data_IF_313256072944
#
_entry.id   IF_313256072944
#
_cell.length_a   1.000
_cell.length_b   1.000
_cell.length_c   1.000
_cell.angle_alpha   90.00
_cell.angle_beta   90.00
_cell.angle_gamma   90.00
#
_symmetry.space_group_name_H-M   'P 1'
#
loop_
_entity.id
_entity.type
_entity.pdbx_description
1 polymer ?
#
# COMPACT_ATOMS: atom_id res chain seq x y z
N UNK A 1 -38.94 22.27 11.77
CA UNK A 1 -38.11 21.68 12.38
C UNK A 1 -36.60 22.00 12.31
N UNK A 2 -35.63 21.83 13.19
CA UNK A 2 -33.94 22.31 12.84
C UNK A 2 -33.65 21.14 12.88
N UNK A 3 -32.64 20.94 11.63
CA UNK A 3 -31.66 19.94 11.32
C UNK A 3 -30.16 20.08 10.95
N UNK A 4 -29.16 19.28 10.84
CA UNK A 4 -28.25 19.70 10.70
C UNK A 4 -28.14 19.02 9.45
N UNK A 5 -27.21 19.92 8.08
CA UNK A 5 -27.02 19.54 7.08
C UNK A 5 -25.56 18.35 6.75
N UNK A 6 -26.16 17.66 6.52
CA UNK A 6 -24.99 16.49 5.83
C UNK A 6 -23.60 16.56 5.36
N UNK A 7 -23.47 17.84 5.03
CA UNK A 7 -22.55 18.06 3.83
C UNK A 7 -21.71 19.55 4.51
N UNK A 8 -22.04 20.37 5.53
CA UNK A 8 -21.79 21.37 5.94
C UNK A 8 -21.85 21.79 7.30
N UNK A 9 -22.36 20.48 7.96
CA UNK A 9 -22.82 20.75 9.29
C UNK A 9 -23.54 21.73 9.87
N UNK A 10 -24.36 22.51 9.22
CA UNK A 10 -24.73 24.05 9.69
C UNK A 10 -26.17 23.56 9.86
N UNK A 11 -26.81 24.28 11.28
CA UNK A 11 -27.94 23.53 11.25
C UNK A 11 -29.24 24.70 9.80
N UNK A 12 -30.19 24.10 10.30
CA UNK A 12 -30.85 24.52 9.13
C UNK A 12 -32.38 24.06 9.11
N UNK A 13 -33.31 25.00 8.79
CA UNK A 13 -35.07 24.67 8.88
C UNK A 13 -35.56 23.90 8.18
N UNK A 14 -35.75 22.63 8.45
CA UNK A 14 -36.18 21.45 7.78
C UNK A 14 -37.96 21.70 7.17
N UNK A 15 -38.12 21.80 6.12
CA UNK A 15 -39.58 22.01 5.71
C UNK A 15 -39.90 20.63 5.11
N UNK A 16 -39.26 19.18 6.01
CA UNK A 16 -39.88 17.91 5.02
C UNK A 16 -39.07 17.23 6.38
N UNK A 17 -39.49 15.98 6.83
CA UNK A 17 -38.78 15.04 7.76
C UNK A 17 -37.52 14.11 7.11
N UNK A 18 -37.29 14.28 6.37
CA UNK A 18 -36.38 13.40 5.45
C UNK A 18 -35.23 14.60 4.94
N UNK A 19 -35.43 15.73 5.08
CA UNK A 19 -35.00 16.98 4.55
C UNK A 19 -33.50 16.36 5.20
N UNK A 20 -32.12 16.81 4.34
CA UNK A 20 -30.85 16.15 4.51
C UNK A 20 -29.48 17.55 4.32
N UNK A 21 -30.19 18.28 3.95
CA UNK A 21 -29.07 18.90 3.17
C UNK A 21 -30.08 21.00 3.86
N UNK A 22 -29.29 21.51 3.31
CA UNK A 22 -29.50 23.00 4.28
C UNK A 22 -29.61 23.58 2.89
N UNK A 23 -29.71 22.84 1.25
CA UNK A 23 -29.69 24.06 0.26
C UNK A 23 -29.43 23.06 -0.89
N UNK A 24 -29.55 23.51 -2.25
CA UNK A 24 -29.52 22.99 -3.87
C UNK A 24 -27.85 23.05 -3.61
N UNK A 25 -26.98 23.71 -3.25
CA UNK A 25 -25.41 23.70 -3.23
C UNK A 25 -24.87 22.81 -2.43
N UNK A 26 -25.44 22.11 -1.22
CA UNK A 26 -24.89 21.13 -0.50
C UNK A 26 -25.32 19.65 -1.24
N UNK A 27 -27.06 19.86 -1.90
CA UNK A 27 -27.20 18.65 -2.28
C UNK A 27 -26.44 18.20 -3.67
N UNK A 28 -25.91 19.41 -4.53
CA UNK A 28 -25.13 19.06 -5.58
C UNK A 28 -23.44 18.40 -5.11
N UNK A 29 -23.39 18.89 -4.24
CA UNK A 29 -21.82 18.70 -3.55
C UNK A 29 -21.54 17.28 -3.21
N UNK A 30 -22.72 16.78 -2.65
CA UNK A 30 -23.05 15.06 -2.43
C UNK A 30 -22.96 14.45 -3.31
N UNK A 31 -24.21 14.95 -4.44
CA UNK A 31 -24.00 14.22 -5.31
C UNK A 31 -23.24 13.88 -6.28
N UNK A 32 -21.97 14.99 -6.12
CA UNK A 32 -20.55 14.67 -7.00
C UNK A 32 -19.64 14.26 -6.00
N UNK A 33 -19.83 13.67 -4.81
CA UNK A 33 -18.74 13.34 -4.19
C UNK A 33 -19.57 12.40 -2.66
N UNK A 34 -20.19 11.07 -3.26
CA UNK A 34 -21.31 10.34 -2.78
C UNK A 34 -20.65 9.94 -1.17
N UNK A 35 -18.66 10.05 -1.21
CA UNK A 35 -17.93 9.16 -0.14
C UNK A 35 -17.67 10.27 1.04
N UNK A 36 -18.41 11.56 0.91
CA UNK A 36 -17.80 12.56 1.86
C UNK A 36 -19.08 12.57 3.07
N UNK A 37 -20.02 11.52 3.20
CA UNK A 37 -21.02 11.74 4.05
C UNK A 37 -21.10 10.38 4.71
N UNK A 38 -19.97 10.29 5.77
CA UNK A 38 -20.29 9.93 7.39
C UNK A 38 -20.44 10.49 8.38
N UNK A 39 -21.63 10.36 9.01
CA UNK A 39 -21.85 11.74 10.46
C UNK A 39 -20.60 11.31 11.23
N UNK A 40 -20.03 12.30 11.39
CA UNK A 40 -19.05 13.19 12.53
C UNK A 40 -19.83 12.96 13.61
N UNK A 41 -20.49 12.23 14.48
CA UNK A 41 -21.48 12.24 15.63
C UNK A 41 -21.05 10.74 16.68
N UNK A 42 -20.21 10.29 16.60
CA UNK A 42 -20.14 9.69 18.34
C UNK A 42 -18.49 9.79 18.51
N UNK A 43 -18.27 10.18 19.76
CA UNK A 43 -16.95 9.91 20.49
C UNK A 43 -17.04 8.11 20.11
N UNK A 44 -16.14 7.95 19.28
CA UNK A 44 -15.98 6.39 19.58
C UNK A 44 -14.45 6.65 20.41
N UNK A 45 -14.73 6.26 21.75
CA UNK A 45 -13.49 5.83 22.72
C UNK A 45 -13.08 4.32 21.67
N UNK A 46 -12.53 4.29 20.89
CA UNK A 46 -11.53 3.69 20.17
C UNK A 46 -10.71 3.08 21.14
N UNK A 47 -11.29 2.22 22.42
CA UNK A 47 -11.02 1.15 22.96
C UNK A 47 -9.88 0.79 22.35
N UNK A 48 -8.40 0.50 22.59
CA UNK A 48 -7.23 0.68 21.90
C UNK A 48 -7.48 -1.04 21.56
N UNK A 49 -7.31 -1.50 20.55
CA UNK A 49 -7.37 -2.75 19.76
C UNK A 49 -6.21 -3.41 19.47
N UNK A 50 -5.81 -3.58 21.15
CA UNK A 50 -4.26 -4.39 22.18
C UNK A 50 -4.13 -5.07 21.59
N UNK A 51 -4.72 -6.07 20.82
CA UNK A 51 -4.09 -7.38 19.83
C UNK A 51 -4.13 -7.58 19.19
N UNK A 52 -4.10 -6.72 18.06
CA UNK A 52 -2.88 -7.48 16.85
C UNK A 52 -1.55 -7.06 16.66
N UNK A 53 -0.70 -8.41 16.82
CA UNK A 53 0.68 -8.64 16.67
C UNK A 53 1.00 -7.86 15.59
N UNK A 54 1.52 -6.44 16.15
CA UNK A 54 2.21 -5.51 14.84
C UNK A 54 2.75 -6.32 13.19
N UNK A 55 1.65 -6.01 12.32
CA UNK A 55 1.99 -6.67 11.25
C UNK A 55 3.41 -6.00 10.92
N UNK A 56 4.64 -6.67 11.09
CA UNK A 56 6.25 -6.54 10.89
C UNK A 56 5.89 -5.15 10.01
N UNK A 57 7.05 -4.20 10.55
CA UNK A 57 7.14 -3.19 9.87
C UNK A 57 7.81 -3.43 8.37
N UNK A 58 6.97 -3.06 7.37
CA UNK A 58 7.16 -3.28 5.77
C UNK A 58 8.69 -2.97 5.31
N UNK A 59 8.90 -1.82 5.78
CA UNK A 59 10.13 -1.40 5.81
C UNK A 59 11.02 -2.18 6.28
N UNK A 60 11.10 -2.95 7.45
CA UNK A 60 11.74 -4.43 8.13
C UNK A 60 12.04 -5.30 7.20
N UNK A 61 10.56 -5.82 7.04
CA UNK A 61 10.49 -7.01 6.12
C UNK A 61 11.25 -6.80 4.84
N UNK A 62 10.81 -5.67 4.16
CA UNK A 62 11.87 -5.53 2.91
C UNK A 62 13.31 -5.49 3.06
N UNK A 63 14.19 -4.55 3.94
CA UNK A 63 15.21 -4.79 4.72
C UNK A 63 15.86 -6.07 4.45
N UNK A 64 15.01 -7.02 5.36
CA UNK A 64 15.67 -8.49 5.50
C UNK A 64 15.75 -9.40 4.36
N UNK A 65 14.42 -8.91 3.27
CA UNK A 65 14.94 -9.52 1.95
C UNK A 65 15.81 -9.42 1.04
N UNK A 66 16.16 -7.67 1.46
CA UNK A 66 17.38 -7.37 0.66
C UNK A 66 18.55 -7.39 1.12
N UNK A 67 18.55 -7.53 2.40
CA UNK A 67 19.74 -8.34 3.14
C UNK A 67 20.21 -9.65 2.78
N UNK A 68 18.95 -10.63 2.70
CA UNK A 68 19.05 -12.06 2.16
C UNK A 68 19.67 -12.40 0.56
N UNK A 69 19.31 -11.16 -0.30
CA UNK A 69 19.66 -11.18 -1.53
C UNK A 69 21.11 -10.60 -1.64
N UNK A 70 21.50 -9.99 -0.74
CA UNK A 70 23.01 -8.93 -0.59
C UNK A 70 22.80 -7.41 -1.26
N UNK A 71 21.37 -7.27 -1.94
CA UNK A 71 21.48 -6.30 -2.11
C UNK A 71 20.65 -4.89 -2.08
N UNK A 72 21.07 -4.56 -0.15
CA UNK A 72 20.71 -4.11 0.31
C UNK A 72 21.60 -2.19 -0.03
N UNK A 73 22.59 -2.24 -0.35
CA UNK A 73 23.52 -1.24 -0.85
C UNK A 73 23.09 -0.35 -2.46
N UNK A 74 22.25 -1.21 -2.87
CA UNK A 74 22.17 -0.93 -4.48
C UNK A 74 21.15 -0.64 -4.50
N UNK A 75 20.87 0.50 -5.66
CA UNK A 75 19.82 1.64 -6.24
C UNK A 75 18.81 1.23 -5.96
N UNK A 76 18.48 0.08 -6.39
CA UNK A 76 17.19 -0.68 -6.46
C UNK A 76 16.50 -1.28 -5.03
N UNK A 77 17.81 -1.63 -4.16
CA UNK A 77 17.58 -2.14 -2.46
C UNK A 77 16.73 -0.38 -2.24
N UNK A 78 17.38 0.34 -2.31
CA UNK A 78 17.22 1.85 -1.99
C UNK A 78 16.07 2.49 -2.03
N UNK A 79 15.53 1.96 -3.30
CA UNK A 79 14.17 2.12 -3.92
C UNK A 79 13.21 1.55 -3.57
N UNK A 80 13.72 0.53 -3.05
CA UNK A 80 12.52 -0.44 -2.97
C UNK A 80 12.28 -0.18 -0.97
N UNK A 81 13.03 -0.06 -0.32
CA UNK A 81 13.35 0.48 0.97
C UNK A 81 11.93 1.89 0.99
N UNK A 82 12.76 3.29 0.24
CA UNK A 82 11.54 4.25 -0.13
C UNK A 82 10.04 4.25 -0.32
N UNK A 83 9.86 2.94 -1.22
CA UNK A 83 8.61 2.21 -1.39
C UNK A 83 7.77 2.09 -0.11
N UNK A 84 8.33 1.04 0.42
CA UNK A 84 8.06 0.31 1.44
C UNK A 84 7.72 1.37 2.62
N UNK A 85 8.27 2.54 2.86
CA UNK A 85 8.10 3.94 3.83
C UNK A 85 7.28 4.40 3.37
N UNK A 86 6.91 4.35 2.14
CA UNK A 86 5.82 5.60 1.30
C UNK A 86 4.48 4.98 1.22
N UNK A 87 4.35 3.45 1.39
CA UNK A 87 3.14 2.77 1.67
C UNK A 87 2.77 2.53 2.97
N UNK A 88 3.48 2.70 4.36
CA UNK A 88 3.21 3.03 5.27
C UNK A 88 2.72 4.40 5.93
N UNK A 89 2.80 5.42 5.03
CA UNK A 89 2.71 6.77 5.16
C UNK A 89 1.61 7.00 4.26
N UNK A 90 1.14 6.70 3.18
CA UNK A 90 0.12 6.61 2.44
C UNK A 90 -1.19 6.36 3.23
N UNK A 91 -2.52 7.27 3.12
CA UNK A 91 -3.44 6.75 3.68
C UNK A 91 -4.60 6.64 2.62
N UNK A 92 -4.60 7.25 1.46
CA UNK A 92 -5.26 6.96 0.30
C UNK A 92 -5.32 5.63 -0.77
N UNK A 93 -6.85 5.23 -0.73
CA UNK A 93 -6.47 3.63 -1.49
C UNK A 93 -6.29 3.61 -2.82
N UNK A 94 -6.45 5.12 -3.45
CA UNK A 94 -5.32 5.05 -4.93
C UNK A 94 -4.44 5.26 -4.94
N UNK A 95 -3.77 6.14 -4.22
CA UNK A 95 -1.80 6.04 -4.13
C UNK A 95 -1.17 4.43 -3.55
N UNK A 96 -2.16 3.67 -2.85
CA UNK A 96 -1.47 2.39 -2.30
C UNK A 96 -1.19 1.32 -3.64
N UNK A 97 -2.25 1.35 -4.29
CA UNK A 97 -2.09 0.16 -5.40
C UNK A 97 -1.09 0.42 -6.55
N UNK A 98 -1.13 1.85 -6.82
CA UNK A 98 0.14 1.96 -7.77
C UNK A 98 1.66 2.01 -7.09
N UNK A 99 1.58 2.14 -5.97
CA UNK A 99 2.82 1.84 -5.08
C UNK A 99 3.28 0.76 -4.26
N UNK A 100 1.82 -0.38 -4.37
CA UNK A 100 2.56 -1.91 -4.35
C UNK A 100 2.94 -2.57 -5.64
N UNK A 101 1.96 -2.29 -6.75
CA UNK A 101 2.82 -2.37 -8.10
C UNK A 101 4.04 -2.15 -8.07
N UNK A 102 4.63 -1.07 -7.71
CA UNK A 102 5.83 -0.95 -8.34
C UNK A 102 6.94 -1.10 -7.41
N UNK A 103 6.51 -1.53 -5.92
CA UNK A 103 7.20 -2.14 -5.15
C UNK A 103 7.86 -3.91 -5.43
N UNK A 104 6.23 -4.18 -5.89
CA UNK A 104 6.53 -5.54 -6.60
C UNK A 104 7.44 -5.82 -7.94
N UNK A 105 6.87 -4.82 -8.77
CA UNK A 105 8.09 -4.64 -9.92
C UNK A 105 9.83 -4.43 -9.20
N UNK A 106 10.19 -3.99 -8.53
CA UNK A 106 11.40 -3.21 -8.19
C UNK A 106 11.88 -4.89 -7.72
N UNK A 107 11.06 -5.69 -6.75
CA UNK A 107 11.44 -6.52 -6.17
C UNK A 107 11.68 -7.79 -7.03
N UNK A 108 10.83 -7.77 -8.02
CA UNK A 108 10.81 -9.16 -9.28
C UNK A 108 12.49 -8.73 -9.79
N UNK A 109 12.55 -7.46 -10.28
CA UNK A 109 13.94 -7.19 -10.63
C UNK A 109 15.34 -7.47 -10.10
N UNK A 110 15.22 -7.16 -8.52
CA UNK A 110 15.93 -7.65 -7.89
C UNK A 110 16.45 -9.32 -7.57
N UNK A 111 15.52 -10.03 -7.61
CA UNK A 111 15.49 -11.13 -7.81
C UNK A 111 15.96 -11.77 -9.15
N UNK A 112 15.56 -10.90 -10.24
CA UNK A 112 16.22 -11.51 -11.67
C UNK A 112 17.44 -11.48 -12.09
N UNK A 113 18.20 -10.16 -10.95
CA UNK A 113 19.52 -10.18 -11.70
C UNK A 113 20.18 -11.08 -10.29
N UNK A 114 20.28 -11.61 -9.31
CA UNK A 114 20.29 -12.36 -8.61
C UNK A 114 20.44 -13.97 -9.15
N UNK A 115 19.66 -14.26 -9.93
CA UNK A 115 19.17 -15.70 -10.41
C UNK A 115 20.29 -15.55 -11.89
N UNK A 116 20.14 -14.68 -12.84
CA UNK A 116 21.43 -14.29 -13.57
C UNK A 116 22.63 -14.46 -13.23
N UNK A 117 23.10 -14.13 -11.90
CA UNK A 117 24.26 -14.05 -11.49
C UNK A 117 24.75 -15.59 -11.20
N UNK A 118 23.95 -16.14 -10.51
CA UNK A 118 23.94 -17.89 -10.39
C UNK A 118 24.26 -18.47 -11.19
N UNK A 119 22.81 -18.68 -12.01
CA UNK A 119 22.89 -19.63 -13.73
C UNK A 119 23.89 -19.70 -14.13
N UNK A 120 24.77 -18.39 -14.40
CA UNK A 120 25.91 -18.66 -16.07
C UNK A 120 27.00 -19.41 -15.33
N UNK A 121 27.57 -19.46 -14.40
CA UNK A 121 28.69 -20.16 -13.88
C UNK A 121 28.17 -21.70 -13.76
N UNK A 122 26.72 -21.65 -13.03
CA UNK A 122 26.26 -23.18 -12.64
C UNK A 122 26.33 -23.93 -14.19
N UNK A 123 25.38 -23.39 -15.76
CA UNK A 123 24.97 -23.74 -16.41
C UNK A 123 26.32 -24.49 -16.73
N UNK A 124 27.66 -23.60 -16.99
CA UNK A 124 29.09 -23.90 -17.33
C UNK A 124 29.97 -25.28 -16.67
N UNK A 125 29.49 -25.04 -15.15
CA UNK A 125 29.95 -26.21 -14.51
C UNK A 125 29.40 -27.85 -14.58
N UNK A 126 28.12 -27.71 -14.65
CA UNK A 126 27.02 -28.56 -15.39
C UNK A 126 27.38 -29.40 -16.40
N UNK A 127 27.72 -28.29 -17.50
CA UNK A 127 28.53 -28.88 -18.94
C UNK A 127 29.67 -29.72 -18.86
N UNK A 128 30.60 -28.87 -17.54
CA UNK A 128 31.79 -29.28 -17.87
C UNK A 128 32.11 -30.95 -16.85
N UNK A 129 31.08 -30.85 -16.24
CA UNK A 129 30.98 -32.38 -15.38
C UNK A 129 30.17 -33.23 -16.02
N UNK A 130 28.64 -32.99 -16.99
CA UNK A 130 28.45 -33.82 -18.17
C UNK A 130 29.59 -34.12 -18.72
N UNK A 131 30.84 -33.15 -19.26
CA UNK A 131 31.56 -34.11 -20.09
C UNK A 131 32.74 -34.73 -19.75
N UNK A 132 32.82 -34.61 -18.40
CA UNK A 132 34.00 -35.48 -17.39
C UNK A 132 33.23 -37.06 -17.65
N UNK A 133 31.66 -37.07 -17.26
CA UNK A 133 31.03 -38.01 -17.08
C UNK A 133 30.84 -38.80 -18.38
N UNK A 134 30.97 -38.27 -19.50
CA UNK A 134 30.73 -39.16 -20.56
C UNK A 134 32.24 -39.60 -21.58
N UNK A 135 33.66 -39.30 -20.81
CA UNK A 135 34.66 -39.62 -21.30
C UNK A 135 35.72 -40.21 -20.13
N UNK A 136 34.93 -40.64 -19.08
CA UNK A 136 35.80 -42.33 -18.49
C UNK A 136 34.13 -42.79 -17.74
#
# INVERSE_FOLDING_TARGET
MQRQCAVCGKPFEARRPQARFCGATCRKRHSRNPSAAAPADAPAVVAPMTNRKPVGDLVEATRAELERLGRLDTVAGQQALRLADEMYRFQTAGGLAAISKELSRVLAEIRQTVNVVDDPIDELKARRDAKRRAAG
#
